data_IF_511951598179
#
_entry.id   IF_511951598179
#
_cell.length_a   1.000
_cell.length_b   1.000
_cell.length_c   1.000
_cell.angle_alpha   90.00
_cell.angle_beta   90.00
_cell.angle_gamma   90.00
#
_symmetry.space_group_name_H-M   'P 1'
#
loop_
_entity.id
_entity.type
_entity.pdbx_description
1 polymer ?
#
# COMPACT_ATOMS: atom_id res chain seq x y z
N UNK A 1 14.67 39.88 -12.55
CA UNK A 1 13.42 39.05 -12.47
C UNK A 1 13.34 37.90 -12.63
N UNK A 2 13.33 36.88 -11.86
CA UNK A 2 13.71 35.59 -11.73
C UNK A 2 13.52 34.47 -12.54
N UNK A 3 14.62 33.89 -13.16
CA UNK A 3 14.99 32.99 -13.88
C UNK A 3 13.53 31.46 -13.15
N UNK A 4 12.94 30.65 -13.60
CA UNK A 4 12.19 29.28 -13.38
C UNK A 4 12.72 28.25 -13.95
N UNK A 5 13.84 28.49 -13.49
CA UNK A 5 14.95 26.59 -14.03
C UNK A 5 14.72 25.79 -12.44
N UNK A 6 13.21 25.16 -12.39
CA UNK A 6 13.12 24.18 -11.18
C UNK A 6 12.56 22.63 -11.95
N UNK A 7 13.56 22.05 -12.59
CA UNK A 7 13.29 20.80 -13.24
C UNK A 7 13.16 19.82 -11.90
N UNK A 8 12.07 19.21 -11.99
CA UNK A 8 11.69 18.30 -10.24
C UNK A 8 12.50 17.00 -11.36
N UNK A 9 13.13 16.77 -10.49
CA UNK A 9 13.71 15.32 -10.45
C UNK A 9 13.03 14.01 -8.99
N UNK A 10 11.80 14.35 -9.69
CA UNK A 10 10.89 12.69 -8.96
C UNK A 10 11.09 12.26 -10.01
N UNK A 11 12.03 10.89 -10.06
CA UNK A 11 11.89 9.99 -10.76
C UNK A 11 13.15 8.94 -10.49
N UNK A 12 12.65 7.56 -9.78
CA UNK A 12 13.60 6.52 -9.91
C UNK A 12 14.59 6.90 -8.29
N UNK A 13 14.02 7.12 -7.04
CA UNK A 13 13.99 6.94 -5.88
C UNK A 13 13.68 5.66 -5.28
N UNK A 14 12.62 5.06 -5.48
CA UNK A 14 12.47 3.65 -5.39
C UNK A 14 13.26 2.67 -5.51
N UNK A 15 13.68 2.30 -6.76
CA UNK A 15 14.48 1.50 -7.37
C UNK A 15 16.33 1.13 -6.39
N UNK A 16 16.94 2.62 -6.05
CA UNK A 16 17.52 2.89 -5.13
C UNK A 16 17.81 2.38 -3.60
N UNK A 17 16.58 2.82 -3.03
CA UNK A 17 16.23 1.89 -1.91
C UNK A 17 15.80 0.50 -1.60
N UNK A 18 15.42 0.12 -2.64
CA UNK A 18 15.03 -1.64 -2.87
C UNK A 18 16.37 -2.10 -3.07
N UNK A 19 17.56 -1.68 -4.01
CA UNK A 19 18.45 -2.17 -4.25
C UNK A 19 19.79 -2.15 -2.85
N UNK A 20 19.46 -1.00 -1.76
CA UNK A 20 20.03 -1.14 -0.54
C UNK A 20 19.42 -1.96 0.41
N UNK A 21 18.05 -1.83 0.18
CA UNK A 21 17.82 -3.12 1.13
C UNK A 21 17.87 -4.49 0.78
N UNK A 22 18.31 -4.94 -0.67
CA UNK A 22 18.24 -6.44 -1.33
C UNK A 22 19.98 -6.52 -0.93
N UNK A 23 20.81 -5.24 -0.42
CA UNK A 23 22.16 -5.66 -0.22
C UNK A 23 22.66 -6.11 1.07
N UNK A 24 21.85 -5.13 2.02
CA UNK A 24 21.83 -5.39 3.80
C UNK A 24 20.92 -6.60 4.02
N UNK A 25 20.30 -7.47 3.15
CA UNK A 25 19.00 -8.31 3.82
C UNK A 25 19.95 -9.80 3.05
N UNK A 26 21.03 -9.70 2.52
CA UNK A 26 21.80 -11.18 2.25
C UNK A 26 21.13 -11.62 1.45
N UNK A 27 21.59 -11.95 -0.24
CA UNK A 27 21.72 -12.77 -1.33
C UNK A 27 21.51 -14.22 -0.99
N UNK A 28 20.36 -15.17 -0.72
CA UNK A 28 20.30 -16.43 -0.98
C UNK A 28 20.40 -16.67 -2.39
N UNK A 29 21.44 -17.11 -2.80
CA UNK A 29 21.78 -17.21 -4.39
C UNK A 29 21.14 -18.25 -4.42
N UNK A 30 20.36 -18.61 -4.87
CA UNK A 30 19.60 -20.10 -6.00
C UNK A 30 20.64 -20.03 -7.27
N UNK A 31 21.33 -21.05 -7.76
CA UNK A 31 21.86 -21.00 -8.92
C UNK A 31 20.81 -21.51 -9.85
N UNK A 32 20.65 -20.36 -10.92
CA UNK A 32 19.76 -20.74 -11.97
C UNK A 32 21.00 -21.18 -12.53
N UNK A 33 20.89 -22.84 -13.10
CA UNK A 33 20.88 -23.37 -14.49
C UNK A 33 20.22 -22.97 -15.46
N UNK A 34 20.40 -22.98 -16.55
CA UNK A 34 19.49 -22.46 -17.75
C UNK A 34 18.56 -24.19 -18.41
N UNK A 35 17.27 -23.83 -18.72
CA UNK A 35 16.60 -25.32 -18.71
C UNK A 35 17.26 -25.73 -20.77
N UNK A 36 17.28 -26.52 -20.91
CA UNK A 36 17.21 -27.21 -22.46
C UNK A 36 15.51 -27.16 -22.87
N UNK A 37 15.40 -27.15 -24.28
CA UNK A 37 14.20 -26.52 -24.30
C UNK A 37 13.60 -28.69 -24.74
N UNK A 38 12.45 -28.76 -24.48
CA UNK A 38 11.88 -29.97 -25.28
C UNK A 38 10.01 -29.46 -26.04
N UNK A 39 9.64 -29.82 -27.23
CA UNK A 39 8.30 -29.63 -27.21
C UNK A 39 7.57 -30.81 -26.80
N UNK A 40 6.75 -30.62 -26.95
CA UNK A 40 5.29 -30.66 -28.14
C UNK A 40 4.45 -30.24 -27.64
N UNK A 41 3.35 -29.76 -28.55
CA UNK A 41 1.71 -29.75 -28.95
C UNK A 41 0.92 -30.19 -27.88
N UNK A 42 0.36 -28.49 -28.23
CA UNK A 42 -1.16 -28.03 -28.16
C UNK A 42 -2.14 -29.16 -27.51
N UNK A 43 -3.40 -28.49 -26.52
CA UNK A 43 -4.67 -28.21 -26.96
C UNK A 43 -5.19 -26.83 -26.41
N UNK A 44 -6.45 -26.59 -27.32
CA UNK A 44 -6.90 -25.36 -27.46
C UNK A 44 -8.56 -25.12 -26.67
N UNK A 45 -8.72 -24.70 -25.93
CA UNK A 45 -10.24 -23.92 -25.80
C UNK A 45 -10.22 -22.78 -24.85
N UNK A 46 -10.16 -21.95 -24.49
CA UNK A 46 -10.62 -20.46 -25.14
C UNK A 46 -11.99 -19.71 -23.96
N UNK A 47 -11.27 -19.09 -22.77
CA UNK A 47 -11.95 -17.96 -22.74
C UNK A 47 -11.26 -17.08 -21.77
N UNK A 48 -10.81 -15.83 -22.26
CA UNK A 48 -11.31 -14.61 -22.11
C UNK A 48 -11.16 -14.05 -20.48
N UNK A 49 -9.75 -14.02 -19.57
CA UNK A 49 -9.86 -12.31 -19.03
C UNK A 49 -8.75 -12.14 -19.68
N UNK A 50 -8.02 -11.78 -20.67
CA UNK A 50 -6.71 -10.46 -20.45
C UNK A 50 -6.60 -9.94 -19.51
N UNK A 51 -5.84 -10.50 -18.57
CA UNK A 51 -5.03 -9.71 -17.43
C UNK A 51 -3.99 -8.88 -18.04
N UNK A 52 -4.53 -7.62 -18.75
CA UNK A 52 -3.63 -6.75 -18.95
C UNK A 52 -2.39 -6.62 -17.82
N UNK A 53 -1.59 -7.50 -17.38
CA UNK A 53 -0.85 -7.52 -16.44
C UNK A 53 0.32 -6.01 -16.27
N UNK A 54 -0.33 -5.13 -16.22
CA UNK A 54 0.02 -3.82 -15.15
C UNK A 54 1.90 -4.24 -14.91
N UNK A 55 2.79 -4.14 -15.09
CA UNK A 55 4.13 -4.58 -14.63
C UNK A 55 4.03 -3.77 -13.27
N UNK A 56 4.72 -4.80 -12.29
CA UNK A 56 5.06 -4.03 -10.78
C UNK A 56 5.89 -3.46 -11.39
N UNK A 57 5.58 -1.68 -10.96
CA UNK A 57 6.31 -0.99 -10.63
C UNK A 57 7.14 -1.00 -8.79
N UNK A 58 7.00 -1.36 -8.27
CA UNK A 58 7.58 -1.02 -6.86
C UNK A 58 7.49 -2.00 -6.02
N UNK A 59 8.15 -2.39 -5.21
CA UNK A 59 8.17 -3.32 -3.49
C UNK A 59 7.47 -3.49 -3.10
N UNK A 60 6.17 -4.17 -2.43
CA UNK A 60 5.35 -3.86 -1.26
C UNK A 60 5.39 -4.31 -0.28
N UNK A 61 5.57 -3.60 0.80
CA UNK A 61 5.79 -4.22 1.95
C UNK A 61 4.46 -5.38 2.68
N UNK A 62 5.41 -6.75 3.65
CA UNK A 62 4.45 -6.97 4.67
C UNK A 62 3.93 -6.51 5.84
N UNK A 63 2.72 -6.11 6.01
CA UNK A 63 2.57 -4.98 7.37
C UNK A 63 3.00 -5.61 8.72
N UNK A 64 3.31 -6.51 9.02
CA UNK A 64 3.59 -8.20 10.14
C UNK A 64 5.08 -7.48 10.67
N UNK A 65 5.81 -7.55 9.35
CA UNK A 65 7.24 -7.51 9.84
C UNK A 65 7.93 -6.32 8.83
N UNK A 66 7.25 -5.35 7.96
CA UNK A 66 7.81 -3.81 7.67
C UNK A 66 7.24 -2.94 8.15
N UNK A 67 6.29 -2.95 9.12
CA UNK A 67 5.57 -1.56 9.07
C UNK A 67 6.79 -0.81 10.26
N UNK A 68 6.99 -1.40 11.57
CA UNK A 68 7.85 -1.65 12.32
C UNK A 68 9.11 -0.71 11.85
N UNK A 69 9.72 -1.55 11.26
CA UNK A 69 11.39 -1.22 10.49
C UNK A 69 11.21 0.41 9.17
N UNK A 70 10.19 0.24 8.58
CA UNK A 70 10.09 1.28 7.75
C UNK A 70 9.66 2.33 8.22
N UNK A 71 8.82 2.57 9.75
CA UNK A 71 8.52 3.74 10.29
C UNK A 71 9.72 3.94 11.40
N UNK A 72 10.37 3.02 11.62
CA UNK A 72 11.83 3.34 11.86
C UNK A 72 12.70 4.57 11.51
N UNK A 73 12.80 3.82 9.71
CA UNK A 73 13.54 4.45 8.42
C UNK A 73 13.59 5.96 8.11
N UNK A 74 11.95 6.03 8.41
CA UNK A 74 11.67 7.40 7.62
C UNK A 74 11.78 8.49 8.14
N UNK A 75 11.95 9.60 7.89
CA UNK A 75 11.84 10.97 8.76
C UNK A 75 10.94 11.62 8.36
N UNK A 76 9.88 11.88 9.71
CA UNK A 76 9.10 12.55 9.52
C UNK A 76 7.74 11.76 8.86
N UNK A 77 7.71 10.61 9.21
CA UNK A 77 6.98 9.55 8.16
C UNK A 77 5.35 10.45 8.81
N UNK A 78 4.51 10.11 7.48
CA UNK A 78 3.03 10.18 7.93
C UNK A 78 2.42 9.25 6.95
N UNK A 79 1.34 8.20 7.71
CA UNK A 79 0.85 7.05 7.29
C UNK A 79 -0.85 7.36 7.30
N UNK A 80 -1.15 7.29 5.78
CA UNK A 80 -1.87 6.83 5.14
C UNK A 80 -2.88 5.86 4.98
N UNK A 81 -4.07 5.58 5.58
CA UNK A 81 -4.80 4.40 5.73
C UNK A 81 -5.86 4.58 4.58
N UNK A 82 -5.71 4.11 3.44
CA UNK A 82 -6.29 3.45 2.77
C UNK A 82 -7.44 2.51 2.85
N UNK A 83 -9.07 3.11 2.93
CA UNK A 83 -10.09 1.98 2.97
C UNK A 83 -10.28 1.58 1.68
N UNK A 84 -10.87 0.86 1.03
CA UNK A 84 -11.60 0.69 -0.20
C UNK A 84 -12.82 0.88 -0.07
N UNK A 85 -13.30 1.36 -0.81
CA UNK A 85 -14.66 2.12 -1.37
C UNK A 85 -16.06 1.30 -1.14
N UNK A 86 -15.30 -0.04 -1.83
CA UNK A 86 -16.44 -1.04 -1.86
C UNK A 86 -14.91 -2.40 -1.61
N UNK A 87 -15.69 -3.19 -0.29
CA UNK A 87 -15.19 -4.82 -0.06
C UNK A 87 -15.02 -5.39 -1.14
N UNK A 88 -13.73 -6.02 -1.23
CA UNK A 88 -13.47 -6.89 -1.96
C UNK A 88 -12.95 -7.96 -1.35
N UNK A 89 -13.43 -8.01 -0.31
CA UNK A 89 -13.70 -9.25 0.66
C UNK A 89 -15.16 -9.45 1.54
N UNK A 90 -15.15 -9.72 2.74
CA UNK A 90 -16.24 -9.71 3.54
C UNK A 90 -16.21 -8.51 4.18
N UNK A 91 -14.75 -7.55 4.33
CA UNK A 91 -14.64 -6.74 4.50
C UNK A 91 -13.99 -5.51 4.29
N UNK A 92 -14.28 -4.41 4.20
CA UNK A 92 -12.79 -2.99 3.37
C UNK A 92 -11.63 -3.29 3.84
N UNK A 93 -10.75 -3.61 3.42
CA UNK A 93 -9.61 -4.15 3.47
C UNK A 93 -8.85 -2.72 3.50
N UNK A 94 -7.92 -2.46 4.48
CA UNK A 94 -6.95 -1.59 4.05
C UNK A 94 -5.34 -1.65 3.88
N UNK A 95 -4.97 -1.16 2.87
CA UNK A 95 -3.76 -0.63 2.58
C UNK A 95 -2.70 1.03 2.96
N UNK A 96 -1.78 0.48 3.73
CA UNK A 96 -0.89 1.72 4.17
C UNK A 96 -0.19 2.55 3.21
N UNK A 97 -0.18 4.01 3.46
CA UNK A 97 1.03 4.30 2.76
C UNK A 97 1.39 5.02 3.56
N UNK A 98 3.43 4.91 3.75
CA UNK A 98 4.34 5.76 4.97
C UNK A 98 4.90 6.43 4.05
N UNK A 99 4.19 8.03 4.22
CA UNK A 99 5.16 9.29 3.14
C UNK A 99 6.30 9.79 4.01
N UNK A 100 7.51 9.70 3.04
CA UNK A 100 8.42 11.15 4.24
C UNK A 100 7.73 12.00 3.73
N UNK A 101 7.48 13.09 4.70
CA UNK A 101 7.10 14.70 4.49
C UNK A 101 8.64 15.27 4.10
N UNK A 102 9.57 15.01 4.12
CA UNK A 102 10.90 15.95 3.88
C UNK A 102 11.24 15.58 2.65
N UNK A 103 11.03 14.17 1.95
CA UNK A 103 12.02 13.61 0.49
C UNK A 103 10.78 13.53 0.16
N UNK A 104 9.25 13.24 0.25
CA UNK A 104 8.27 12.90 -0.54
C UNK A 104 8.75 10.86 -0.56
N UNK A 105 9.43 10.41 -0.51
CA UNK A 105 9.62 9.20 -0.29
C UNK A 105 8.44 8.26 -0.25
N UNK A 106 8.24 7.13 -0.15
CA UNK A 106 6.83 6.41 0.08
C UNK A 106 6.84 4.91 0.07
N UNK A 107 6.43 4.17 0.95
CA UNK A 107 6.39 2.91 1.25
C UNK A 107 4.90 2.35 1.32
N UNK A 108 4.06 1.50 0.50
CA UNK A 108 3.14 0.97 0.52
C UNK A 108 3.23 -0.22 1.05
N UNK A 109 1.87 -0.99 1.49
CA UNK A 109 1.45 -2.22 2.72
C UNK A 109 0.98 -2.76 1.28
N UNK A 110 1.31 -4.37 1.38
CA UNK A 110 0.48 -4.99 1.12
C UNK A 110 -1.37 -5.20 1.43
N UNK A 111 -2.33 -5.72 0.69
CA UNK A 111 -3.41 -5.32 1.11
C UNK A 111 -4.42 -6.93 1.70
N UNK A 112 -5.12 -7.42 2.80
CA UNK A 112 -5.59 -7.91 3.14
C UNK A 112 -5.53 -8.53 4.27
N UNK A 113 -4.34 -8.18 5.09
CA UNK A 113 -3.88 -8.37 6.34
C UNK A 113 -4.75 -7.01 7.89
N UNK A 114 -5.77 -6.22 7.37
CA UNK A 114 -5.69 -5.06 8.04
C UNK A 114 -7.57 -4.64 7.57
N UNK A 115 -8.40 -4.46 8.37
CA UNK A 115 -9.64 -3.60 8.66
C UNK A 115 -9.65 -2.60 9.86
N UNK A 116 -11.01 -1.54 9.73
CA UNK A 116 -11.63 -1.20 10.73
C UNK A 116 -13.11 -1.46 11.36
N UNK A 117 -13.07 -2.76 10.80
CA UNK A 117 -14.22 -3.69 10.88
C UNK A 117 -14.24 -5.07 11.45
N UNK A 118 -15.39 -6.02 11.43
CA UNK A 118 -15.26 -7.34 12.20
C UNK A 118 -14.51 -7.05 13.62
N UNK A 119 -14.39 -8.15 13.99
CA UNK A 119 -14.09 -8.54 15.45
C UNK A 119 -12.27 -9.27 15.65
N UNK A 120 -12.15 -9.86 14.23
CA UNK A 120 -10.82 -11.02 14.14
C UNK A 120 -9.57 -10.48 13.88
N UNK A 121 -9.06 -11.06 13.68
CA UNK A 121 -7.25 -10.36 13.18
C UNK A 121 -7.14 -8.91 12.49
N UNK A 122 -7.83 -9.09 11.65
CA UNK A 122 -7.74 -7.38 10.57
C UNK A 122 -7.47 -6.18 11.80
N UNK A 123 -8.62 -5.80 12.58
CA UNK A 123 -8.92 -5.03 13.68
C UNK A 123 -8.09 -4.92 14.80
N UNK A 124 -7.24 -5.98 15.01
CA UNK A 124 -6.23 -6.31 15.74
C UNK A 124 -5.10 -5.49 15.60
N UNK A 125 -4.96 -6.10 13.96
CA UNK A 125 -3.47 -5.57 13.09
C UNK A 125 -3.66 -3.69 12.71
N UNK A 126 -4.82 -3.50 12.63
CA UNK A 126 -5.25 -2.07 12.45
C UNK A 126 -4.73 -0.90 13.83
N UNK A 127 -5.35 -1.70 15.16
CA UNK A 127 -5.43 -1.06 16.43
C UNK A 127 -3.78 -1.46 16.57
N UNK A 128 -2.69 -2.26 16.44
CA UNK A 128 -1.43 -2.09 16.93
C UNK A 128 -0.70 -1.23 16.03
N UNK A 129 -1.02 -0.92 14.61
CA UNK A 129 -0.63 0.23 13.62
C UNK A 129 -1.00 1.12 14.52
N UNK A 130 -2.21 1.53 14.84
CA UNK A 130 -2.56 2.77 15.62
C UNK A 130 -1.78 3.40 16.93
N UNK A 131 -1.77 1.95 17.89
CA UNK A 131 -1.00 2.45 18.82
C UNK A 131 0.72 2.98 19.09
N UNK A 132 1.45 1.89 17.54
CA UNK A 132 2.47 2.34 17.42
C UNK A 132 2.85 3.51 16.58
N UNK A 133 1.72 3.95 16.18
CA UNK A 133 1.92 5.58 15.50
C UNK A 133 1.61 6.61 16.55
N UNK A 134 1.01 6.05 17.41
CA UNK A 134 0.76 7.25 18.33
C UNK A 134 1.84 7.13 19.53
N UNK A 135 2.74 5.68 19.79
CA UNK A 135 3.35 6.13 20.67
C UNK A 135 4.53 6.83 19.55
N UNK A 136 4.59 6.92 18.32
CA UNK A 136 5.91 7.76 18.09
C UNK A 136 5.22 9.36 17.49
N UNK A 137 4.17 9.37 17.98
CA UNK A 137 3.48 10.67 17.27
C UNK A 137 3.76 10.93 16.11
N UNK A 138 3.06 9.98 15.37
CA UNK A 138 2.83 9.68 13.79
C UNK A 138 1.35 10.33 13.40
N UNK A 139 0.55 10.54 12.70
CA UNK A 139 -0.39 11.11 12.44
C UNK A 139 -0.91 9.81 11.22
N UNK A 140 -2.28 9.14 12.04
CA UNK A 140 -2.57 8.43 10.70
C UNK A 140 -3.58 9.38 10.12
N UNK A 141 -3.96 8.77 9.04
CA UNK A 141 -4.82 9.76 7.80
C UNK A 141 -5.91 8.83 7.43
N UNK A 142 -7.20 8.46 7.58
CA UNK A 142 -7.59 7.36 6.75
C UNK A 142 -8.22 8.00 5.71
N UNK A 143 -8.36 7.58 3.78
CA UNK A 143 -8.43 7.96 3.01
C UNK A 143 -9.28 6.25 2.48
N UNK A 144 -10.28 7.04 1.51
CA UNK A 144 -10.77 6.23 0.75
C UNK A 144 -10.81 5.95 -0.71
N UNK A 145 -10.84 5.40 -1.30
CA UNK A 145 -9.87 5.03 -2.68
C UNK A 145 -11.21 3.94 -3.43
N UNK A 146 -11.34 3.93 -4.68
CA UNK A 146 -11.97 2.89 -5.06
C UNK A 146 -11.11 1.86 -5.19
N UNK A 147 -12.17 0.48 -5.16
CA UNK A 147 -11.36 -0.85 -4.61
C UNK A 147 -10.51 -1.31 -5.61
N UNK A 148 -10.65 -0.76 -6.83
CA UNK A 148 -9.71 -1.45 -8.38
C UNK A 148 -8.49 -0.55 -8.07
N UNK A 149 -8.57 0.64 -7.96
CA UNK A 149 -7.27 1.23 -7.78
C UNK A 149 -6.54 0.96 -6.24
N UNK A 150 -6.85 0.62 -5.30
CA UNK A 150 -6.40 0.53 -3.66
C UNK A 150 -6.04 -1.12 -4.16
N UNK A 151 -6.76 -2.06 -5.26
CA UNK A 151 -5.78 -3.31 -5.43
C UNK A 151 -4.66 -3.08 -6.39
N UNK A 152 -4.62 -2.15 -7.60
CA UNK A 152 -3.35 -1.99 -7.71
C UNK A 152 -2.40 -1.18 -6.99
N UNK A 153 -2.78 -0.23 -6.06
CA UNK A 153 -1.68 0.24 -5.38
C UNK A 153 -0.93 -0.67 -4.64
N UNK A 154 -1.34 -1.08 -3.69
CA UNK A 154 -1.40 -2.14 -2.90
C UNK A 154 -0.81 -3.54 -3.26
N UNK A 155 -0.59 -3.35 -4.84
CA UNK A 155 0.02 -4.84 -5.53
C UNK A 155 1.15 -4.11 -6.07
N UNK A 156 1.49 -2.99 -5.89
CA UNK A 156 3.08 -2.42 -6.94
C UNK A 156 2.95 -1.79 -7.90
N UNK A 157 1.50 -1.57 -8.56
CA UNK A 157 1.20 -1.64 -9.99
C UNK A 157 0.16 -0.03 -10.30
N UNK A 158 0.19 0.94 -9.37
CA UNK A 158 -0.10 2.10 -9.29
C UNK A 158 1.00 2.63 -8.46
N UNK A 159 1.30 3.71 -8.68
CA UNK A 159 2.04 4.58 -8.05
C UNK A 159 1.04 5.33 -6.93
N UNK A 160 2.07 5.60 -5.70
CA UNK A 160 1.19 6.37 -4.63
C UNK A 160 0.88 8.29 -5.11
N UNK A 161 1.90 9.10 -5.70
CA UNK A 161 1.54 10.23 -6.60
C UNK A 161 -0.19 9.84 -7.34
N UNK A 162 0.35 8.85 -8.37
CA UNK A 162 -1.06 8.97 -9.42
C UNK A 162 -2.80 8.83 -8.76
N UNK A 163 -2.54 8.31 -7.52
CA UNK A 163 -4.02 8.19 -6.49
C UNK A 163 -4.03 9.17 -6.06
N UNK A 164 -3.40 9.78 -5.30
CA UNK A 164 -3.32 10.98 -4.33
C UNK A 164 -4.53 12.02 -4.42
N UNK A 165 -4.37 12.57 -5.68
CA UNK A 165 -5.43 13.45 -5.93
C UNK A 165 -6.96 12.67 -6.30
N UNK A 166 -7.25 11.44 -5.89
CA UNK A 166 -8.59 10.98 -6.17
C UNK A 166 -8.88 10.49 -4.82
N UNK A 167 -8.04 10.37 -3.27
CA UNK A 167 -8.26 10.09 -1.92
C UNK A 167 -9.44 10.78 -1.66
N UNK A 168 -10.56 10.56 -0.74
CA UNK A 168 -11.53 11.28 -0.46
C UNK A 168 -11.63 10.73 1.41
N UNK A 169 -11.96 11.47 1.73
CA UNK A 169 -11.09 11.63 3.59
C UNK A 169 -12.21 11.01 4.05
N UNK A 170 -11.64 9.82 5.09
CA UNK A 170 -12.91 8.91 5.35
C UNK A 170 -13.96 9.54 6.62
N UNK A 171 -13.70 10.12 6.95
CA UNK A 171 -14.86 10.74 7.71
C UNK A 171 -15.85 11.68 6.68
N UNK A 172 -15.37 11.84 6.06
CA UNK A 172 -16.38 13.02 4.80
C UNK A 172 -17.19 12.19 4.10
N UNK A 173 -16.49 10.38 4.08
CA UNK A 173 -16.92 9.44 2.85
C UNK A 173 -18.54 8.79 3.80
N UNK A 174 -19.22 9.43 2.68
CA UNK A 174 -20.69 9.30 3.69
C UNK A 174 -21.86 8.26 2.28
N UNK A 175 -20.93 7.15 1.75
CA UNK A 175 -21.59 6.65 1.00
C UNK A 175 -22.81 5.62 1.03
N UNK A 176 -22.77 5.47 2.41
CA UNK A 176 -23.83 4.40 3.29
C UNK A 176 -23.87 4.72 4.13
N UNK A 177 -24.89 4.32 5.11
CA UNK A 177 -24.93 3.79 7.15
C UNK A 177 -23.98 3.03 7.70
N UNK A 178 -23.80 1.65 6.75
CA UNK A 178 -22.63 0.93 7.03
C UNK A 178 -21.47 1.78 7.21
N UNK A 179 -21.25 2.09 6.39
CA UNK A 179 -19.99 2.78 6.09
C UNK A 179 -19.31 3.81 7.44
N UNK A 180 -20.27 4.68 7.62
CA UNK A 180 -20.36 5.81 8.55
C UNK A 180 -20.21 5.54 9.85
N UNK A 181 -21.41 3.78 9.96
CA UNK A 181 -21.29 3.16 11.62
C UNK A 181 -20.66 2.11 11.48
N UNK A 182 -19.98 1.49 11.19
CA UNK A 182 -19.03 0.52 11.08
C UNK A 182 -17.52 0.99 10.69
N UNK A 183 -17.14 1.83 10.06
CA UNK A 183 -15.61 2.03 9.61
C UNK A 183 -15.19 3.26 10.36
N UNK A 184 -15.84 4.13 9.59
CA UNK A 184 -15.71 5.62 10.24
C UNK A 184 -15.68 5.42 11.58
N UNK A 185 -16.80 4.96 12.38
CA UNK A 185 -16.69 5.46 13.25
C UNK A 185 -16.09 4.63 14.25
N UNK A 186 -15.39 3.18 13.77
CA UNK A 186 -14.34 2.39 14.14
C UNK A 186 -13.17 2.89 14.27
N UNK A 187 -12.93 3.76 13.05
CA UNK A 187 -11.65 4.69 12.87
C UNK A 187 -11.54 5.40 14.30
N UNK A 188 -12.49 6.12 14.49
CA UNK A 188 -12.87 7.28 15.70
C UNK A 188 -12.36 6.34 17.06
N UNK A 189 -13.13 5.16 17.05
CA UNK A 189 -13.01 5.08 18.74
C UNK A 189 -11.34 4.47 18.98
N UNK A 190 -10.98 3.93 17.69
CA UNK A 190 -9.08 3.37 17.43
C UNK A 190 -8.42 4.73 17.91
N UNK A 191 -8.48 5.86 17.14
CA UNK A 191 -7.57 7.02 17.35
C UNK A 191 -7.87 8.20 18.30
N UNK A 192 -8.87 7.78 19.39
CA UNK A 192 -9.63 8.83 19.92
C UNK A 192 -9.12 8.10 21.50
#
# INVERSE_FOLDING_TARGET
>A
MLDFVNGVATGVAGNLATKLIEAFWGSNKLNSEPPEPSNDEKQSDDSLHSAEQHPKLFETFHIKNGFKDILNYVDKPVVHAIVEDSPTTHYHLITLVIECQSTGEWFVSQKGEMAFEGGGGGIRVARNVIELCAERRVKVTPWVLNDEKAELLSSGRLLWHDVKQELIPLLTYAKSEYFINRIAKRYRELTA
#
